data_IF_937415056466
#
_entry.id   IF_937415056466
#
_cell.length_a   1.000
_cell.length_b   1.000
_cell.length_c   1.000
_cell.angle_alpha   90.00
_cell.angle_beta   90.00
_cell.angle_gamma   90.00
#
_symmetry.space_group_name_H-M   'P 1'
#
loop_
_entity.id
_entity.type
_entity.pdbx_description
1 polymer ?
#
# COMPACT_ATOMS: atom_id res chain seq x y z
N UNK A 1 1.83 5.19 -19.41
CA UNK A 1 2.45 6.67 -18.91
C UNK A 1 2.80 6.83 -17.67
N UNK A 2 2.02 6.56 -16.47
CA UNK A 2 2.57 5.87 -15.02
C UNK A 2 3.74 5.32 -15.31
N UNK A 3 3.80 3.69 -15.67
CA UNK A 3 5.21 3.02 -15.55
C UNK A 3 6.31 3.69 -16.30
N UNK A 4 6.23 4.59 -17.35
CA UNK A 4 7.43 5.36 -17.31
C UNK A 4 7.59 6.26 -17.07
N UNK A 5 6.76 7.13 -16.41
CA UNK A 5 7.02 7.75 -15.20
C UNK A 5 7.84 7.33 -14.14
N UNK A 6 7.32 5.82 -13.53
CA UNK A 6 8.15 5.82 -12.26
C UNK A 6 9.28 4.98 -12.71
N UNK A 7 9.56 4.59 -13.89
CA UNK A 7 11.08 3.88 -14.75
C UNK A 7 12.05 4.97 -14.73
N UNK A 8 11.56 6.54 -15.49
CA UNK A 8 12.11 7.54 -15.48
C UNK A 8 12.85 8.10 -14.23
N UNK A 9 11.97 8.33 -13.13
CA UNK A 9 12.27 8.43 -11.54
C UNK A 9 12.95 7.60 -10.89
N UNK A 10 13.11 6.20 -11.33
CA UNK A 10 13.80 5.32 -10.72
C UNK A 10 15.19 5.06 -11.36
N UNK A 11 14.98 5.34 -12.37
CA UNK A 11 16.74 4.93 -13.15
C UNK A 11 17.37 6.50 -12.68
N UNK A 12 17.09 7.95 -12.84
CA UNK A 12 17.70 8.77 -12.59
C UNK A 12 17.82 8.81 -11.15
N UNK A 13 17.02 8.32 -10.36
CA UNK A 13 17.82 8.41 -8.67
C UNK A 13 18.40 7.04 -8.04
N UNK A 14 18.50 6.31 -9.23
CA UNK A 14 19.41 5.19 -9.09
C UNK A 14 20.81 5.84 -9.67
N UNK A 15 21.31 6.48 -10.50
CA UNK A 15 21.81 6.99 -11.24
C UNK A 15 22.67 8.29 -10.19
N UNK A 16 22.00 9.01 -9.72
CA UNK A 16 22.27 9.70 -8.72
C UNK A 16 23.27 9.43 -7.45
N UNK A 17 22.62 8.53 -6.48
CA UNK A 17 22.91 7.96 -4.99
C UNK A 17 23.27 6.30 -5.59
N UNK A 18 23.17 6.09 -6.20
CA UNK A 18 23.79 4.60 -6.40
C UNK A 18 22.98 3.59 -5.47
N UNK A 19 24.02 2.92 -4.71
CA UNK A 19 23.66 1.99 -4.11
C UNK A 19 23.69 2.35 -2.38
N UNK A 20 23.67 3.82 -2.04
CA UNK A 20 23.44 4.38 -1.03
C UNK A 20 21.80 4.72 -0.85
N UNK A 21 21.31 4.65 -1.74
CA UNK A 21 19.74 5.27 -2.26
C UNK A 21 19.13 4.27 -0.82
N UNK A 22 18.41 5.41 0.09
CA UNK A 22 17.58 5.06 1.25
C UNK A 22 16.01 4.99 0.63
N UNK A 23 15.19 4.07 1.07
CA UNK A 23 13.94 3.85 1.03
C UNK A 23 12.63 5.01 0.69
N UNK A 24 13.39 6.51 1.24
CA UNK A 24 12.85 7.39 0.84
C UNK A 24 14.12 8.32 -0.20
N UNK A 25 14.01 8.77 -1.32
CA UNK A 25 15.05 9.43 -1.69
C UNK A 25 15.26 10.70 -1.34
N UNK A 26 14.11 11.20 -0.78
CA UNK A 26 14.01 12.50 0.16
C UNK A 26 15.58 13.15 1.00
N UNK A 27 15.51 11.52 1.45
CA UNK A 27 16.32 11.29 2.50
C UNK A 27 17.86 11.44 2.21
N UNK A 28 18.11 11.18 1.08
CA UNK A 28 19.63 11.75 0.70
C UNK A 28 20.05 12.72 0.26
N UNK A 29 19.34 13.52 0.02
CA UNK A 29 19.49 15.16 -0.16
C UNK A 29 19.87 15.61 1.28
N UNK A 30 20.57 16.47 1.24
CA UNK A 30 21.07 17.90 2.36
C UNK A 30 20.15 18.38 2.26
N UNK A 31 19.79 18.66 3.97
CA UNK A 31 18.77 19.56 4.73
C UNK A 31 18.99 20.78 4.29
N UNK A 32 19.94 20.95 3.60
CA UNK A 32 20.19 22.58 3.26
C UNK A 32 19.83 22.69 1.76
N UNK A 33 19.61 21.77 0.84
CA UNK A 33 19.17 22.10 -0.51
C UNK A 33 17.31 22.31 -0.67
N UNK A 34 17.47 23.71 -1.30
CA UNK A 34 15.97 24.53 -1.14
C UNK A 34 14.85 23.71 -2.27
N UNK A 35 15.49 22.65 -3.29
CA UNK A 35 14.50 22.27 -3.99
C UNK A 35 14.31 20.58 -3.06
N UNK A 36 14.80 20.10 -2.25
CA UNK A 36 14.95 18.98 -1.59
C UNK A 36 13.58 19.35 -0.42
N UNK A 37 14.02 20.46 0.11
CA UNK A 37 12.73 21.03 1.30
C UNK A 37 11.67 21.23 0.65
N UNK A 38 11.67 22.26 -0.48
CA UNK A 38 10.33 22.11 -1.62
C UNK A 38 9.67 20.74 -1.67
N UNK A 39 10.30 19.91 -1.93
CA UNK A 39 9.84 18.25 -2.79
C UNK A 39 8.86 17.98 -1.53
N UNK A 40 10.11 17.90 0.10
CA UNK A 40 9.22 17.52 1.39
C UNK A 40 8.01 17.89 1.75
N UNK A 41 7.90 19.31 1.69
CA UNK A 41 6.69 20.32 1.82
C UNK A 41 5.74 19.99 0.95
N UNK A 42 5.94 19.73 -0.52
CA UNK A 42 5.02 19.60 -1.57
C UNK A 42 4.43 17.77 -1.21
N UNK A 43 4.99 17.46 -1.01
CA UNK A 43 4.85 15.41 -0.79
C UNK A 43 3.72 15.66 0.85
N UNK A 44 4.60 16.32 1.77
CA UNK A 44 3.98 16.61 3.11
C UNK A 44 2.58 16.97 3.18
N UNK A 45 2.27 18.09 1.94
CA UNK A 45 0.54 18.97 1.46
C UNK A 45 0.09 17.71 1.15
N UNK A 46 0.23 17.00 0.11
CA UNK A 46 -0.56 16.26 -0.58
C UNK A 46 -0.51 15.06 0.55
N UNK A 47 -0.08 14.79 1.33
CA UNK A 47 -0.45 13.94 2.28
C UNK A 47 -1.32 14.00 3.31
N UNK A 48 -1.30 15.31 3.67
CA UNK A 48 -2.00 15.99 4.36
C UNK A 48 -3.70 15.87 3.64
N UNK A 49 -3.46 16.58 2.60
CA UNK A 49 -4.97 16.37 1.94
C UNK A 49 -5.07 15.03 1.90
N UNK A 50 -4.87 13.98 1.47
CA UNK A 50 -4.83 12.48 1.01
C UNK A 50 -5.43 11.71 1.77
N UNK A 51 -4.92 11.68 3.50
CA UNK A 51 -5.10 11.08 4.21
C UNK A 51 -6.32 11.12 4.98
N UNK A 52 -6.99 12.53 5.17
CA UNK A 52 -8.42 12.57 5.43
C UNK A 52 -9.33 11.83 4.42
N UNK A 53 -8.83 11.83 3.27
CA UNK A 53 -10.10 10.91 2.14
C UNK A 53 -9.65 9.49 2.32
N UNK A 54 -8.68 9.06 2.55
CA UNK A 54 -8.18 7.53 2.46
C UNK A 54 -8.60 7.15 3.38
N UNK A 55 -9.04 7.58 4.74
CA UNK A 55 -9.61 7.47 6.04
C UNK A 55 -10.90 7.46 5.91
N UNK A 56 -11.71 8.32 5.50
CA UNK A 56 -13.00 7.89 5.53
C UNK A 56 -13.02 6.55 4.63
N UNK A 57 -12.60 6.37 3.53
CA UNK A 57 -12.83 4.99 2.94
C UNK A 57 -12.64 3.74 3.74
N UNK A 58 -11.73 3.64 4.08
CA UNK A 58 -11.02 2.87 5.49
C UNK A 58 -12.18 2.46 6.05
N UNK A 59 -12.69 3.40 6.70
CA UNK A 59 -13.22 3.51 7.96
C UNK A 59 -14.96 3.23 7.65
N UNK A 60 -15.34 3.33 6.63
CA UNK A 60 -16.47 3.16 5.97
C UNK A 60 -16.57 1.71 6.02
N UNK A 61 -15.23 1.48 4.71
CA UNK A 61 -15.04 -0.27 4.25
C UNK A 61 -14.76 -1.20 5.97
N UNK A 62 -14.36 -0.74 6.69
CA UNK A 62 -14.71 -1.77 8.68
C UNK A 62 -15.77 -1.57 8.95
N UNK A 63 -16.61 -0.91 9.05
CA UNK A 63 -17.92 -0.92 9.34
C UNK A 63 -18.72 -1.61 8.84
N UNK A 64 -18.47 -1.66 7.33
CA UNK A 64 -19.67 -2.34 6.47
C UNK A 64 -19.19 -4.23 6.53
N UNK A 65 -18.06 -4.40 6.65
CA UNK A 65 -17.33 -5.84 6.93
C UNK A 65 -17.51 -6.05 8.29
N UNK A 66 -17.75 -5.08 9.26
CA UNK A 66 -18.29 -5.31 10.68
C UNK A 66 -20.09 -5.70 10.34
N UNK A 67 -20.78 -5.77 9.76
CA UNK A 67 -22.34 -6.06 9.37
C UNK A 67 -22.54 -4.59 10.32
N UNK A 68 -22.36 -3.41 10.99
CA UNK A 68 -22.75 -2.04 10.98
C UNK A 68 -23.26 -1.20 10.19
N UNK A 69 -24.33 -0.84 10.72
CA UNK A 69 -24.89 0.57 9.69
C UNK A 69 -23.93 1.99 9.94
N UNK A 70 -23.86 2.43 8.88
CA UNK A 70 -22.90 3.50 8.69
C UNK A 70 -23.15 4.86 9.71
N UNK A 71 -24.29 4.76 10.06
CA UNK A 71 -24.90 5.75 11.31
C UNK A 71 -24.86 5.48 13.08
N UNK A 72 -23.28 4.97 13.14
CA UNK A 72 -23.15 5.30 14.42
C UNK A 72 -23.34 6.56 15.16
N UNK A 73 -23.82 6.41 16.72
CA UNK A 73 -24.01 7.67 17.67
C UNK A 73 -22.51 8.48 17.63
N UNK A 74 -22.72 9.67 17.74
CA UNK A 74 -21.70 10.29 17.63
C UNK A 74 -20.36 10.02 18.62
N UNK A 75 -20.56 9.73 19.88
CA UNK A 75 -20.10 8.64 20.39
C UNK A 75 -18.91 7.47 20.45
N UNK A 76 -19.91 6.65 19.61
CA UNK A 76 -19.05 5.16 19.56
C UNK A 76 -18.47 5.65 17.97
N UNK A 77 -18.60 6.74 16.77
CA UNK A 77 -18.28 6.78 15.79
C UNK A 77 -16.75 7.68 16.19
N UNK A 78 -16.44 8.45 16.90
CA UNK A 78 -15.40 8.89 17.98
C UNK A 78 -13.97 7.86 17.97
N UNK A 79 -15.05 7.12 18.63
CA UNK A 79 -14.40 5.59 19.62
C UNK A 79 -13.86 5.14 18.33
N UNK A 80 -14.33 4.39 17.51
CA UNK A 80 -14.12 4.04 15.86
C UNK A 80 -12.43 4.55 15.59
N UNK A 81 -13.22 5.70 14.95
CA UNK A 81 -11.83 6.53 14.43
C UNK A 81 -10.43 6.68 15.42
N UNK A 82 -10.94 6.53 16.88
CA UNK A 82 -9.25 6.76 17.74
C UNK A 82 -9.11 5.49 17.50
N UNK A 83 -9.38 4.46 17.32
CA UNK A 83 -8.50 2.95 17.10
C UNK A 83 -8.77 2.75 16.51
N UNK A 84 -8.90 3.32 15.27
CA UNK A 84 -8.32 3.08 13.46
C UNK A 84 -7.06 3.95 13.83
N UNK A 85 -6.96 5.02 14.10
CA UNK A 85 -6.16 6.34 14.68
C UNK A 85 -5.13 5.78 15.05
N UNK A 86 -5.27 5.08 16.48
CA UNK A 86 -4.60 4.48 17.05
C UNK A 86 -3.76 3.32 16.86
N UNK A 87 -4.50 2.48 16.08
CA UNK A 87 -3.42 1.11 15.54
C UNK A 87 -3.01 1.82 14.44
N UNK A 88 -2.88 2.48 13.81
CA UNK A 88 -2.08 3.13 12.37
C UNK A 88 -1.15 3.83 12.84
N UNK A 89 -1.34 4.54 13.98
CA UNK A 89 -0.15 5.09 14.71
C UNK A 89 1.12 4.08 15.67
N UNK A 90 0.28 3.23 16.23
CA UNK A 90 1.07 1.97 16.59
C UNK A 90 2.07 1.23 15.54
N UNK A 91 1.48 1.55 14.06
CA UNK A 91 1.98 0.45 13.27
C UNK A 91 3.19 1.50 12.75
N UNK A 92 2.70 2.62 12.64
CA UNK A 92 4.28 4.04 12.02
C UNK A 92 4.97 3.87 13.19
N UNK A 93 4.86 3.45 15.03
CA UNK A 93 6.08 3.55 15.30
C UNK A 93 6.79 1.95 15.50
N UNK A 94 6.22 1.35 14.60
CA UNK A 94 7.41 0.12 14.35
C UNK A 94 7.87 -0.08 13.21
N UNK A 95 7.42 0.61 12.30
CA UNK A 95 8.23 0.71 10.95
C UNK A 95 9.13 2.11 10.85
N UNK A 96 9.97 1.88 10.99
CA UNK A 96 11.03 3.02 10.50
C UNK A 96 11.58 3.55 9.04
N UNK A 97 11.32 2.26 8.50
CA UNK A 97 12.00 2.26 7.42
C UNK A 97 10.41 2.23 6.18
N UNK A 98 10.50 3.12 5.69
CA UNK A 98 9.14 3.06 4.60
C UNK A 98 9.57 2.51 3.27
N UNK A 99 10.54 1.94 2.86
CA UNK A 99 10.66 0.85 1.57
C UNK A 99 10.62 -0.26 1.95
N UNK A 100 10.52 -0.82 3.00
CA UNK A 100 10.50 -2.32 3.78
C UNK A 100 8.69 -2.64 3.90
N UNK A 101 8.19 -1.22 4.15
CA UNK A 101 6.77 -0.96 4.83
C UNK A 101 6.02 -1.28 3.97
N UNK A 102 6.33 -0.33 2.59
CA UNK A 102 5.47 -0.58 1.26
C UNK A 102 5.99 -2.02 0.49
N UNK A 103 7.26 -2.57 0.35
CA UNK A 103 7.68 -3.60 -0.22
C UNK A 103 6.52 -5.24 0.53
N UNK A 104 6.51 -4.76 1.90
CA UNK A 104 5.70 -5.71 2.52
C UNK A 104 3.76 -5.84 1.68
N UNK A 105 3.80 -4.37 2.22
CA UNK A 105 2.17 -4.07 2.22
C UNK A 105 1.66 -4.02 0.32
N UNK A 106 2.95 -4.26 -0.81
CA UNK A 106 2.56 -4.56 -1.96
C UNK A 106 2.69 -6.53 -2.14
N UNK A 107 3.92 -6.69 -1.82
CA UNK A 107 3.60 -8.10 -1.51
C UNK A 107 2.74 -9.22 -0.43
N UNK A 108 1.50 -8.81 0.06
CA UNK A 108 0.94 -9.22 0.56
C UNK A 108 -0.44 -8.53 0.08
N UNK A 109 -0.56 -6.84 -0.19
CA UNK A 109 -2.10 -6.20 0.26
C UNK A 109 -2.46 -6.39 -1.78
N UNK A 110 -1.13 -6.20 -2.35
CA UNK A 110 -1.88 -6.07 -4.03
C UNK A 110 -1.36 -7.26 -4.61
N UNK A 111 -0.64 -8.04 -4.15
CA UNK A 111 -1.08 -9.46 -4.48
C UNK A 111 -2.29 -10.16 -4.35
N UNK A 112 -2.68 -10.08 -3.25
CA UNK A 112 -3.95 -10.33 -3.29
C UNK A 112 -5.09 -9.87 -3.93
N UNK A 113 -5.18 -8.39 -4.41
CA UNK A 113 -6.43 -7.97 -4.55
C UNK A 113 -6.32 -8.03 -6.44
N UNK A 114 -4.54 -8.18 -7.03
CA UNK A 114 -5.24 -8.39 -8.50
C UNK A 114 -4.65 -9.53 -8.65
N UNK A 115 -4.39 -10.96 -8.11
CA UNK A 115 -3.55 -12.23 -8.38
C UNK A 115 -4.69 -12.97 -7.71
N UNK A 116 -5.80 -13.06 -6.39
CA UNK A 116 -6.30 -13.66 -5.60
C UNK A 116 -7.58 -13.59 -5.98
N UNK A 117 -8.00 -12.23 -5.01
CA UNK A 117 -9.14 -12.27 -4.99
C UNK A 117 -10.24 -11.90 -6.44
N UNK A 118 -9.49 -11.65 -7.75
CA UNK A 118 -10.57 -11.17 -8.94
C UNK A 118 -10.62 -13.01 -9.77
N UNK A 119 -9.81 -13.56 -9.11
CA UNK A 119 -9.97 -14.76 -9.67
C UNK A 119 -10.77 -15.99 -9.06
N UNK A 120 -10.98 -15.76 -7.65
CA UNK A 120 -11.71 -15.78 -6.77
C UNK A 120 -13.11 -16.01 -6.86
N UNK A 121 -13.69 -14.54 -7.42
CA UNK A 121 -14.70 -14.31 -7.69
C UNK A 121 -15.57 -15.09 -8.81
N UNK A 122 -14.31 -15.07 -10.30
CA UNK A 122 -14.56 -15.16 -11.32
C UNK A 122 -14.59 -16.79 -11.43
N UNK A 123 -13.73 -17.85 -10.41
CA UNK A 123 -14.26 -19.16 -10.24
C UNK A 123 -15.65 -19.51 -9.96
N UNK A 124 -16.76 -18.62 -9.23
CA UNK A 124 -17.90 -18.74 -8.78
C UNK A 124 -19.20 -18.54 -9.83
N UNK A 125 -19.09 -17.61 -10.62
CA UNK A 125 -19.33 -17.04 -11.98
C UNK A 125 -19.16 -17.79 -12.86
N UNK A 126 -17.95 -18.65 -13.45
CA UNK A 126 -17.93 -19.38 -14.63
C UNK A 126 -17.76 -20.77 -14.59
N UNK A 127 -17.77 -21.31 -15.38
CA UNK A 127 -18.30 -23.29 -14.76
C UNK A 127 -17.37 -23.77 -16.23
N UNK A 128 -16.71 -23.40 -16.57
CA UNK A 128 -16.26 -24.16 -17.75
C UNK A 128 -14.38 -24.70 -16.86
N UNK A 129 -14.03 -26.29 -17.66
CA UNK A 129 -13.12 -26.41 -16.55
C UNK A 129 -11.84 -25.67 -16.98
N UNK A 130 -11.24 -24.92 -18.29
CA UNK A 130 -10.46 -24.62 -18.73
C UNK A 130 -9.98 -23.66 -18.31
N UNK A 131 -11.32 -22.44 -18.14
CA UNK A 131 -11.32 -21.18 -17.14
C UNK A 131 -11.24 -21.44 -16.17
N UNK A 132 -11.52 -22.83 -14.63
CA UNK A 132 -10.81 -22.77 -14.15
C UNK A 132 -9.73 -23.14 -13.56
N UNK A 133 -8.92 -23.97 -14.50
CA UNK A 133 -7.32 -24.16 -14.59
C UNK A 133 -6.71 -22.51 -14.27
N UNK A 134 -7.14 -21.86 -15.61
CA UNK A 134 -6.82 -20.95 -15.62
C UNK A 134 -6.41 -19.83 -14.55
N UNK A 135 -8.18 -20.07 -13.79
CA UNK A 135 -7.51 -19.02 -12.65
C UNK A 135 -7.24 -19.76 -11.06
N UNK A 136 -7.17 -20.87 -10.99
CA UNK A 136 -6.33 -21.98 -10.28
C UNK A 136 -4.22 -21.35 -10.48
N UNK A 137 -4.40 -20.95 -11.73
CA UNK A 137 -3.06 -21.05 -12.37
C UNK A 137 -2.71 -19.66 -11.85
N UNK A 138 -3.51 -18.92 -12.06
CA UNK A 138 -3.26 -17.33 -11.58
C UNK A 138 -3.42 -16.80 -9.85
N UNK A 139 -4.22 -17.73 -9.21
CA UNK A 139 -4.16 -17.73 -7.75
C UNK A 139 -2.43 -18.39 -7.15
N UNK A 140 -2.65 -19.07 -8.09
CA UNK A 140 -0.91 -20.22 -7.82
C UNK A 140 0.40 -19.08 -7.79
N UNK A 141 0.30 -18.04 -8.69
CA UNK A 141 1.46 -17.82 -9.15
C UNK A 141 1.23 -16.36 -8.07
N UNK A 142 -0.10 -15.58 -7.58
CA UNK A 142 -0.24 -14.74 -6.86
C UNK A 142 0.50 -15.06 -5.27
N UNK A 143 0.15 -16.41 -4.44
CA UNK A 143 0.41 -17.19 -3.57
C UNK A 143 2.47 -16.89 -3.95
N UNK A 144 3.00 -17.52 -4.76
CA UNK A 144 4.48 -17.31 -4.99
C UNK A 144 4.79 -16.28 -4.53
N UNK A 145 4.48 -15.46 -5.92
CA UNK A 145 4.67 -13.74 -5.45
C UNK A 145 4.43 -13.13 -4.12
N UNK A 146 3.84 -13.41 -3.30
CA UNK A 146 3.45 -13.32 -1.61
C UNK A 146 4.68 -14.00 -1.09
N UNK A 147 5.06 -15.25 -1.13
CA UNK A 147 5.90 -15.86 -0.45
C UNK A 147 7.46 -15.36 -0.67
N UNK A 148 7.57 -15.03 -2.17
CA UNK A 148 8.72 -14.72 -2.30
C UNK A 148 8.93 -13.46 -1.85
N UNK A 149 8.08 -12.04 -2.12
CA UNK A 149 8.11 -11.07 -1.51
C UNK A 149 8.05 -10.46 -0.41
N UNK A 150 7.62 -11.55 0.36
CA UNK A 150 8.23 -11.53 2.15
C UNK A 150 9.26 -11.81 2.38
N UNK A 151 10.11 -12.74 1.49
CA UNK A 151 10.82 -13.30 1.74
C UNK A 151 12.01 -12.46 1.57
N UNK A 152 12.02 -11.89 0.31
CA UNK A 152 12.65 -11.03 -0.13
C UNK A 152 13.30 -9.32 0.71
N UNK A 153 11.82 -8.90 1.35
CA UNK A 153 11.38 -7.94 2.01
C UNK A 153 12.62 -8.22 3.90
N UNK A 154 12.20 -9.53 3.61
CA UNK A 154 12.44 -9.60 5.56
C UNK A 154 14.23 -10.09 5.25
N UNK A 155 14.96 -10.56 4.31
CA UNK A 155 16.08 -10.57 4.39
C UNK A 155 17.17 -9.38 4.19
#
# INVERSE_FOLDING_TARGET
>A
IAAVQYALIMVFGFLTFGRATQGNVLLNYANGDLLGIGARAAIGISMLFGYPMQFAGLRSGILEAAGSEIDLPKGKHRLVTAAILGGILGVACLFHDLGKFQAIEGALLAAFLIYIAPPMMALRLWGGPWAKARFYTFIGIGIVLTVVGCKVTMA
#
